data_IF_185145321489
#
_entry.id   IF_185145321489
#
_cell.length_a   1.000
_cell.length_b   1.000
_cell.length_c   1.000
_cell.angle_alpha   90.00
_cell.angle_beta   90.00
_cell.angle_gamma   90.00
#
_symmetry.space_group_name_H-M   'P 1'
#
loop_
_entity.id
_entity.type
_entity.pdbx_description
1 polymer ?
#
# COMPACT_ATOMS: atom_id res chain seq x y z
N UNK A 1 -1.48 -2.10 23.94
CA UNK A 1 -1.52 -2.91 22.35
C UNK A 1 -2.20 -2.70 21.31
N UNK A 2 -1.62 -2.17 19.72
CA UNK A 2 -2.54 -1.76 19.13
C UNK A 2 -3.22 -2.38 18.18
N UNK A 3 -4.61 -1.85 18.72
CA UNK A 3 -5.91 -2.88 17.66
C UNK A 3 -5.63 -2.76 16.10
N UNK A 4 -5.87 -3.75 15.32
CA UNK A 4 -5.76 -3.33 13.59
C UNK A 4 -6.53 -3.68 13.19
N UNK A 5 -7.83 -3.08 12.30
CA UNK A 5 -8.01 -3.79 11.05
C UNK A 5 -7.54 -4.09 9.94
N UNK A 6 -7.62 -5.06 9.20
CA UNK A 6 -7.33 -4.98 7.62
C UNK A 6 -8.63 -5.14 6.96
N UNK A 7 -8.49 -4.05 5.52
CA UNK A 7 -9.78 -4.09 4.53
C UNK A 7 -9.13 -5.05 3.38
N UNK A 8 -9.73 -5.58 3.05
CA UNK A 8 -9.26 -6.73 1.67
C UNK A 8 -7.95 -7.82 2.13
N UNK A 9 -9.20 -9.24 2.11
CA UNK A 9 -8.24 -10.57 2.28
C UNK A 9 -7.57 -10.87 0.72
N UNK A 10 -7.08 -10.12 -0.07
CA UNK A 10 -6.43 -10.74 -1.48
C UNK A 10 -4.86 -11.24 -0.93
N UNK A 11 -4.20 -11.22 -1.45
CA UNK A 11 -2.86 -11.39 -1.30
C UNK A 11 -1.89 -10.73 -0.44
N UNK A 12 -2.01 -9.03 -0.73
CA UNK A 12 -1.57 -8.27 -0.07
C UNK A 12 -2.12 -8.14 1.25
N UNK A 13 -3.28 -8.09 1.78
CA UNK A 13 -4.17 -8.12 2.76
C UNK A 13 -3.62 -9.44 3.69
N UNK A 14 -3.19 -10.81 3.23
CA UNK A 14 -2.79 -11.71 3.88
C UNK A 14 -1.21 -11.69 4.05
N UNK A 15 -0.71 -10.57 3.27
CA UNK A 15 0.65 -10.47 4.05
C UNK A 15 0.63 -9.64 4.90
N UNK A 16 -0.09 -8.64 4.71
CA UNK A 16 -0.21 -7.77 6.12
C UNK A 16 -0.41 -8.19 7.66
N UNK A 17 -1.45 -9.36 7.14
CA UNK A 17 -2.04 -10.00 8.37
C UNK A 17 -0.62 -10.99 8.96
N UNK A 18 0.12 -11.55 8.38
CA UNK A 18 1.15 -12.56 8.60
C UNK A 18 2.35 -11.46 9.19
N UNK A 19 2.34 -10.08 8.86
CA UNK A 19 3.50 -8.96 9.14
C UNK A 19 2.78 -9.05 11.04
N UNK A 20 1.53 -8.41 10.88
CA UNK A 20 0.90 -7.72 11.98
C UNK A 20 1.18 -9.22 12.89
N UNK A 21 0.88 -10.51 13.08
CA UNK A 21 0.82 -11.53 13.85
C UNK A 21 1.92 -11.59 14.48
N UNK A 22 3.55 -11.09 13.54
CA UNK A 22 4.70 -11.35 14.12
C UNK A 22 4.77 -10.59 15.06
N UNK A 23 4.42 -9.08 15.64
CA UNK A 23 4.66 -8.24 15.72
C UNK A 23 3.82 -8.25 17.28
N UNK A 24 4.94 -7.89 18.67
CA UNK A 24 4.83 -8.15 19.91
C UNK A 24 3.54 -7.05 20.25
N UNK A 25 3.69 -5.94 20.20
CA UNK A 25 2.74 -4.91 20.18
C UNK A 25 1.44 -4.56 19.61
N UNK A 26 1.36 -5.07 18.47
CA UNK A 26 -0.09 -5.03 17.27
C UNK A 26 -0.98 -6.40 17.95
N UNK A 27 -2.45 -5.98 17.65
CA UNK A 27 -3.43 -7.36 17.68
C UNK A 27 -4.18 -6.97 16.71
N UNK A 28 -4.43 -8.06 15.65
CA UNK A 28 -5.83 -8.16 14.56
C UNK A 28 -6.93 -8.59 15.44
N UNK A 29 -7.66 -7.28 14.97
CA UNK A 29 -9.05 -7.75 15.75
C UNK A 29 -10.44 -7.89 14.94
N UNK A 30 -9.95 -7.30 13.17
CA UNK A 30 -11.00 -7.65 12.58
C UNK A 30 -10.58 -7.28 10.82
N UNK A 31 -11.38 -7.88 10.10
CA UNK A 31 -10.97 -7.97 9.03
C UNK A 31 -12.40 -7.59 7.94
N UNK A 32 -12.21 -6.81 7.30
CA UNK A 32 -13.28 -6.74 6.22
C UNK A 32 -12.73 -7.04 5.00
N UNK A 33 -13.51 -7.73 4.38
CA UNK A 33 -13.69 -8.01 2.66
C UNK A 33 -15.21 -8.30 1.83
N UNK A 34 -15.24 -7.18 0.77
CA UNK A 34 -16.82 -7.66 0.29
C UNK A 34 -16.88 -8.85 -0.61
N UNK A 35 -16.14 -9.28 -0.93
CA UNK A 35 -16.21 -10.83 -0.75
C UNK A 35 -15.82 -11.57 -0.28
N UNK A 36 -17.31 -12.03 0.58
CA UNK A 36 -17.45 -12.83 2.30
C UNK A 36 -17.06 -14.08 1.89
N UNK A 37 -16.47 -15.00 0.46
CA UNK A 37 -15.88 -16.35 0.37
C UNK A 37 -14.44 -16.50 1.22
N UNK A 38 -14.04 -15.55 0.49
CA UNK A 38 -12.05 -15.43 1.08
C UNK A 38 -12.56 -14.84 2.64
N UNK A 39 -13.70 -14.68 3.34
CA UNK A 39 -13.36 -14.79 5.16
C UNK A 39 -14.33 -16.22 5.52
N UNK A 40 -14.44 -16.94 4.83
CA UNK A 40 -14.88 -17.99 4.74
C UNK A 40 -14.09 -19.03 4.68
N UNK A 41 -12.98 -18.96 3.26
CA UNK A 41 -12.66 -20.23 2.65
C UNK A 41 -10.62 -18.77 2.30
N UNK A 42 -10.00 -18.88 3.47
CA UNK A 42 -8.75 -17.82 3.08
C UNK A 42 -7.99 -19.01 2.38
N UNK A 43 -7.85 -19.91 1.94
CA UNK A 43 -6.69 -21.00 1.31
C UNK A 43 -6.71 -20.41 0.15
N UNK A 44 -5.30 -20.40 -0.44
CA UNK A 44 -4.64 -20.03 -1.47
C UNK A 44 -4.70 -18.84 -2.32
N UNK A 45 -4.08 -17.65 -2.44
CA UNK A 45 -4.05 -16.58 -3.05
C UNK A 45 -2.93 -16.19 -3.51
N UNK A 46 -3.43 -16.74 -4.85
CA UNK A 46 -1.96 -16.62 -6.04
C UNK A 46 -1.47 -15.19 -5.91
N UNK A 47 -0.32 -15.11 -6.46
CA UNK A 47 0.76 -13.66 -6.18
C UNK A 47 2.19 -13.75 -6.16
N UNK A 48 3.20 -12.90 -6.39
CA UNK A 48 4.55 -12.74 -6.80
C UNK A 48 5.41 -13.30 -5.77
N UNK A 49 4.85 -13.49 -4.41
CA UNK A 49 6.07 -13.84 -3.55
C UNK A 49 5.38 -15.09 -2.53
N UNK A 50 6.79 -15.83 -2.31
CA UNK A 50 6.23 -16.90 -1.70
C UNK A 50 5.72 -16.72 -0.48
N UNK A 51 5.34 -17.67 0.27
CA UNK A 51 4.46 -17.68 1.93
C UNK A 51 3.78 -17.32 1.76
N UNK A 52 2.74 -16.66 0.96
CA UNK A 52 1.34 -16.18 1.14
C UNK A 52 0.28 -17.39 0.97
N UNK A 53 0.76 -18.18 0.81
CA UNK A 53 -0.10 -19.66 0.62
C UNK A 53 -0.84 -20.49 1.58
N UNK A 54 -0.39 -19.95 2.99
CA UNK A 54 -1.17 -20.59 3.88
C UNK A 54 -2.51 -20.20 4.63
N UNK A 55 -3.13 -20.96 4.88
CA UNK A 55 -4.88 -20.74 5.73
C UNK A 55 -4.16 -19.75 6.85
N UNK A 56 -4.94 -18.80 7.35
CA UNK A 56 -5.10 -17.81 8.74
C UNK A 56 -5.83 -18.11 9.45
N UNK A 57 -5.38 -17.96 10.87
CA UNK A 57 -5.68 -18.43 11.85
C UNK A 57 -7.15 -17.03 12.21
N UNK A 58 -8.30 -17.31 11.87
CA UNK A 58 -8.96 -16.22 11.66
C UNK A 58 -10.49 -16.11 12.72
N UNK A 59 -10.11 -17.47 13.86
CA UNK A 59 -11.11 -18.11 15.04
C UNK A 59 -11.63 -16.93 15.99
N UNK A 60 -10.61 -15.90 16.12
CA UNK A 60 -10.85 -14.85 17.15
C UNK A 60 -10.92 -13.61 16.33
N UNK A 61 -10.82 -13.44 15.30
CA UNK A 61 -10.98 -12.46 14.24
C UNK A 61 -12.32 -11.74 13.73
N UNK A 62 -12.83 -10.79 14.20
CA UNK A 62 -14.10 -10.38 13.47
C UNK A 62 -14.28 -10.14 12.12
N UNK A 63 -15.38 -10.26 11.72
CA UNK A 63 -15.14 -10.61 10.34
C UNK A 63 -16.77 -9.42 9.71
N UNK A 64 -16.54 -8.76 8.74
CA UNK A 64 -17.06 -7.72 8.29
C UNK A 64 -16.84 -7.93 6.88
N UNK A 65 -18.17 -7.78 6.15
CA UNK A 65 -18.19 -7.38 4.94
C UNK A 65 -18.55 -5.92 4.44
N UNK A 66 -18.54 -5.09 5.10
CA UNK A 66 -18.73 -3.73 5.18
C UNK A 66 -17.86 -2.59 5.95
N UNK A 67 -17.50 -1.91 5.74
CA UNK A 67 -16.36 -1.04 6.15
C UNK A 67 -16.34 0.07 7.28
N UNK A 68 -18.19 0.44 7.01
CA UNK A 68 -18.62 1.38 7.89
C UNK A 68 -19.23 0.45 9.20
N UNK A 69 -19.43 -0.32 8.73
CA UNK A 69 -19.89 -1.31 10.04
C UNK A 69 -18.81 -1.96 10.98
N UNK A 70 -17.52 -2.34 10.26
CA UNK A 70 -16.49 -2.28 11.18
C UNK A 70 -15.83 -1.10 11.72
N UNK A 71 -15.91 -0.06 11.45
CA UNK A 71 -15.35 0.89 11.44
C UNK A 71 -16.49 1.55 13.52
N UNK A 72 -17.62 1.44 12.94
CA UNK A 72 -18.19 1.54 14.30
C UNK A 72 -18.35 0.48 14.99
N UNK A 73 -18.37 -0.65 15.13
CA UNK A 73 -18.13 -1.86 16.13
C UNK A 73 -16.81 -2.00 16.47
N UNK A 74 -15.89 -1.86 15.56
CA UNK A 74 -14.11 -2.86 16.06
C UNK A 74 -13.52 -1.70 16.88
N UNK A 75 -13.75 -0.51 17.29
CA UNK A 75 -13.29 -0.08 18.36
C UNK A 75 -11.36 -0.18 18.10
N UNK A 76 -11.01 0.22 16.61
CA UNK A 76 -10.24 -0.05 15.97
C UNK A 76 -9.09 1.04 16.80
N UNK A 77 -8.08 0.90 16.59
CA UNK A 77 -6.52 2.17 17.08
C UNK A 77 -6.23 2.32 15.28
N UNK A 78 -5.73 1.90 14.55
CA UNK A 78 -5.25 1.74 12.88
C UNK A 78 -5.70 0.88 11.82
N UNK A 79 -6.50 1.48 11.05
CA UNK A 79 -6.75 0.05 9.50
C UNK A 79 -5.61 0.07 8.75
N UNK A 80 -5.40 -1.25 7.94
CA UNK A 80 -4.67 -1.76 6.90
C UNK A 80 -5.41 -1.30 5.68
N UNK A 81 -5.48 -0.94 4.40
CA UNK A 81 -6.05 -0.70 3.60
C UNK A 81 -5.24 -1.53 2.36
N UNK A 82 -5.73 -3.13 2.13
CA UNK A 82 -4.95 -3.62 1.05
C UNK A 82 -6.45 -3.87 -0.11
N UNK A 83 -7.09 -3.27 -0.32
CA UNK A 83 -8.15 -3.62 -1.49
C UNK A 83 -7.93 -2.83 -2.93
N UNK A 84 -8.42 -3.12 -3.68
CA UNK A 84 -7.74 -2.69 -4.64
C UNK A 84 -7.66 -0.73 -5.02
N UNK A 85 -7.12 -0.49 -5.86
CA UNK A 85 -6.67 1.08 -5.55
C UNK A 85 -7.60 1.83 -5.78
N UNK A 86 -8.81 1.64 -7.00
CA UNK A 86 -9.36 2.50 -7.14
C UNK A 86 -11.00 2.55 -5.60
N UNK A 87 -10.62 1.75 -4.65
CA UNK A 87 -11.03 2.01 -3.32
C UNK A 87 -10.28 2.60 -2.36
N UNK A 88 -8.98 2.86 -2.27
CA UNK A 88 -8.14 3.20 -1.51
C UNK A 88 -8.70 5.00 -0.78
N UNK A 89 -8.72 5.86 -1.64
CA UNK A 89 -9.37 7.06 -1.26
C UNK A 89 -10.69 6.99 -0.70
N UNK A 90 -11.36 6.56 -1.13
CA UNK A 90 -12.74 6.43 -0.16
C UNK A 90 -12.82 5.88 1.03
N UNK A 91 -12.04 4.45 1.12
CA UNK A 91 -11.63 4.11 2.11
C UNK A 91 -10.85 4.76 3.42
N UNK A 92 -10.14 5.21 3.12
CA UNK A 92 -8.88 6.32 3.37
C UNK A 92 -9.52 7.14 4.41
N UNK A 93 -10.62 8.44 3.83
CA UNK A 93 -10.85 9.51 3.84
C UNK A 93 -12.19 8.48 5.15
N UNK A 94 -13.00 7.34 4.92
CA UNK A 94 -13.87 7.33 6.14
C UNK A 94 -13.30 6.28 7.47
N UNK A 95 -12.04 5.74 7.13
CA UNK A 95 -11.48 5.50 8.30
C UNK A 95 -10.71 6.65 9.14
N UNK A 96 -10.81 7.84 8.39
CA UNK A 96 -9.56 8.82 8.99
C UNK A 96 -10.71 9.56 9.62
N UNK A 97 -12.04 9.96 9.18
CA UNK A 97 -13.49 10.67 9.94
C UNK A 97 -13.54 9.64 10.78
N UNK A 98 -13.75 8.52 11.01
CA UNK A 98 -14.28 7.60 12.29
C UNK A 98 -12.97 7.68 13.29
N UNK A 99 -11.59 8.46 12.82
CA UNK A 99 -10.77 8.85 13.86
C UNK A 99 -9.61 7.40 13.99
N UNK A 100 -9.44 6.79 12.98
CA UNK A 100 -8.78 5.65 12.93
C UNK A 100 -7.58 5.59 12.15
N UNK A 101 -6.29 5.75 13.02
CA UNK A 101 -4.86 5.65 12.04
C UNK A 101 -5.02 4.67 10.41
N UNK A 102 -4.07 4.86 9.49
CA UNK A 102 -4.14 4.61 7.87
C UNK A 102 -2.95 4.37 7.69
N UNK A 103 -2.58 2.99 7.47
CA UNK A 103 -1.82 2.56 6.06
C UNK A 103 -2.75 2.15 5.11
N UNK A 104 -2.11 2.86 4.03
CA UNK A 104 -2.95 2.41 2.97
C UNK A 104 -1.80 1.83 1.87
N UNK A 105 -2.25 0.43 0.96
CA UNK A 105 -0.94 0.25 -0.28
C UNK A 105 -1.15 1.25 -1.02
N UNK A 106 0.13 1.17 -1.98
CA UNK A 106 0.02 1.51 -3.07
C UNK A 106 -0.48 1.35 -4.09
N UNK A 107 -0.70 1.95 -5.15
CA UNK A 107 -0.72 3.63 -5.15
C UNK A 107 -1.72 4.24 -3.72
N UNK A 108 -1.34 5.27 -3.70
CA UNK A 108 -1.89 5.97 -2.69
C UNK A 108 -3.55 6.37 -3.05
N UNK A 109 -3.84 6.83 -4.18
CA UNK A 109 -5.01 6.77 -5.57
C UNK A 109 -4.88 6.98 -6.52
N UNK A 110 -5.96 6.70 -7.76
CA UNK A 110 -5.79 6.79 -8.94
C UNK A 110 -5.26 8.20 -9.83
N UNK A 111 -5.86 9.27 -8.67
CA UNK A 111 -5.45 10.41 -9.27
C UNK A 111 -4.86 11.22 -7.94
N UNK A 112 -4.43 12.53 -8.51
CA UNK A 112 -3.79 13.98 -7.80
C UNK A 112 -4.69 14.23 -6.74
N UNK A 113 -6.06 14.35 -7.40
CA UNK A 113 -7.31 15.29 -6.49
C UNK A 113 -7.15 14.49 -5.45
N UNK A 114 -7.42 12.80 -5.58
CA UNK A 114 -7.84 11.85 -3.95
C UNK A 114 -6.70 12.14 -2.75
N UNK A 115 -5.58 12.05 -3.88
CA UNK A 115 -4.81 12.14 -2.97
C UNK A 115 -4.65 13.03 -2.26
N UNK A 116 -4.82 14.07 -2.82
CA UNK A 116 -4.69 15.49 -1.88
C UNK A 116 -5.86 15.47 -1.09
N UNK A 117 -7.26 14.85 -0.97
CA UNK A 117 -7.81 15.03 -0.06
C UNK A 117 -7.72 13.99 0.55
N UNK A 118 -7.14 12.69 0.39
CA UNK A 118 -6.71 11.84 1.50
C UNK A 118 -5.64 12.73 2.29
N UNK A 119 -5.07 13.29 2.36
CA UNK A 119 -3.85 14.21 2.94
C UNK A 119 -4.64 15.35 3.89
N UNK A 120 -5.39 15.83 3.44
CA UNK A 120 -6.15 17.21 3.71
C UNK A 120 -6.71 16.33 4.77
N UNK A 121 -7.64 15.53 4.87
CA UNK A 121 -8.54 14.63 5.66
C UNK A 121 -7.43 14.36 6.81
N UNK A 122 -6.61 13.67 6.34
CA UNK A 122 -5.21 13.27 7.10
C UNK A 122 -5.23 14.46 8.64
N UNK A 123 -4.65 15.25 8.05
CA UNK A 123 -4.21 16.45 8.89
C UNK A 123 -5.36 16.90 10.02
N UNK A 124 -6.66 17.28 8.96
CA UNK A 124 -7.84 17.74 9.55
C UNK A 124 -8.22 16.50 11.19
N UNK A 125 -8.11 15.16 10.77
CA UNK A 125 -8.73 14.64 11.74
C UNK A 125 -7.56 14.05 12.84
N UNK A 126 -6.05 15.05 12.59
CA UNK A 126 -5.13 14.60 13.25
C UNK A 126 -4.88 13.21 13.12
N UNK A 127 -5.05 12.22 12.59
CA UNK A 127 -4.76 10.80 12.39
C UNK A 127 -3.53 10.46 11.54
N UNK A 128 -2.76 10.08 11.62
CA UNK A 128 -1.31 9.62 10.50
C UNK A 128 -2.25 8.62 9.49
N UNK A 129 -1.85 9.28 8.12
CA UNK A 129 -1.45 8.45 7.18
C UNK A 129 -0.08 8.07 6.53
N UNK A 130 -0.02 6.53 6.63
CA UNK A 130 0.95 5.88 5.76
C UNK A 130 1.05 5.44 4.54
N UNK A 131 1.69 5.44 3.53
CA UNK A 131 1.02 4.55 2.73
C UNK A 131 2.28 3.53 2.07
N UNK A 132 2.14 2.91 1.84
CA UNK A 132 3.06 1.39 1.51
C UNK A 132 3.89 1.35 0.47
N UNK A 133 5.24 2.31 0.55
CA UNK A 133 5.87 2.45 0.14
C UNK A 133 7.30 1.58 0.27
N UNK A 134 7.05 0.41 0.29
CA UNK A 134 8.14 -0.88 0.88
C UNK A 134 9.43 -1.25 0.27
N UNK A 135 9.65 -0.54 -1.28
CA UNK A 135 11.20 -0.25 -1.67
C UNK A 135 12.31 0.39 -0.95
N UNK A 136 11.62 1.53 0.04
CA UNK A 136 12.35 2.37 0.98
C UNK A 136 13.48 1.79 1.88
N UNK A 137 12.53 0.57 2.68
CA UNK A 137 13.19 -0.58 3.02
C UNK A 137 13.85 -1.86 2.98
N UNK A 138 13.78 -1.85 1.47
CA UNK A 138 14.57 -3.06 1.22
C UNK A 138 16.13 -2.74 1.00
N UNK A 139 16.83 -3.76 1.33
CA UNK A 139 18.82 -3.48 1.86
C UNK A 139 19.44 -2.91 0.96
N UNK A 140 18.75 -3.15 -0.62
CA UNK A 140 19.81 -2.78 -1.93
C UNK A 140 19.14 -1.54 -2.08
N UNK A 141 17.99 -0.88 -1.31
CA UNK A 141 17.87 0.62 -1.67
C UNK A 141 17.69 1.48 -0.39
N UNK A 142 17.49 1.18 0.96
CA UNK A 142 18.77 1.68 1.95
C UNK A 142 20.23 1.75 2.09
N UNK A 143 20.90 0.91 1.32
CA UNK A 143 22.25 1.05 0.82
C UNK A 143 22.59 1.89 -0.17
N UNK A 144 21.68 2.17 -1.50
CA UNK A 144 21.93 3.35 -2.29
C UNK A 144 21.49 4.47 -1.36
N UNK A 145 20.84 4.57 -0.73
CA UNK A 145 20.38 6.21 0.12
C UNK A 145 21.55 6.33 0.99
N UNK A 146 21.92 5.46 1.53
CA UNK A 146 23.00 5.80 2.37
C UNK A 146 24.48 6.31 1.55
N UNK A 147 24.68 5.46 0.69
CA UNK A 147 25.70 5.93 -0.61
C UNK A 147 25.57 7.52 -1.02
N UNK A 148 24.41 7.75 -1.18
CA UNK A 148 24.26 9.45 -1.67
C UNK A 148 23.80 10.49 -0.95
N UNK A 149 23.50 9.99 0.19
CA UNK A 149 23.34 10.96 1.66
C UNK A 149 24.92 10.75 1.84
N UNK A 150 25.74 10.46 2.20
CA UNK A 150 27.19 10.33 2.56
C UNK A 150 27.97 11.00 1.19
N UNK A 151 27.60 11.56 0.03
CA UNK A 151 28.23 12.11 -0.75
C UNK A 151 29.18 11.19 -1.21
N UNK A 152 29.64 9.70 -0.93
CA UNK A 152 31.09 9.26 -0.90
C UNK A 152 31.66 9.06 -2.07
N UNK A 153 30.91 9.30 -3.11
CA UNK A 153 31.33 9.37 -5.23
C UNK A 153 31.14 10.66 -5.13
N UNK A 154 30.70 11.31 -4.46
CA UNK A 154 30.19 12.88 -4.98
C UNK A 154 28.79 12.72 -5.58
N UNK A 155 28.23 13.92 -6.45
CA UNK A 155 27.68 14.08 -6.47
C UNK A 155 26.46 12.95 -7.64
N UNK A 156 25.59 12.83 -7.73
CA UNK A 156 24.18 11.81 -8.59
C UNK A 156 24.55 13.00 -9.81
N UNK A 157 25.24 12.43 -10.90
CA UNK A 157 25.39 12.99 -12.47
C UNK A 157 23.99 12.32 -13.01
N UNK A 158 23.66 11.41 -12.97
CA UNK A 158 22.42 10.70 -13.99
C UNK A 158 22.02 8.80 -13.41
N UNK A 159 21.23 8.82 -13.15
CA UNK A 159 20.59 7.88 -12.90
C UNK A 159 19.37 7.34 -13.70
N UNK A 160 18.89 5.34 -13.83
CA UNK A 160 18.10 5.10 -14.73
C UNK A 160 17.36 4.19 -13.74
N UNK A 161 15.87 4.26 -13.66
CA UNK A 161 15.30 3.33 -13.00
C UNK A 161 14.69 2.47 -14.09
N UNK A 162 14.51 0.95 -14.04
CA UNK A 162 13.97 0.23 -14.66
C UNK A 162 13.30 -0.62 -14.15
N UNK A 163 11.81 -1.24 -14.16
CA UNK A 163 11.05 -1.97 -12.91
C UNK A 163 10.76 -3.32 -14.35
N UNK A 164 10.67 -4.45 -14.60
CA UNK A 164 10.35 -4.94 -15.25
C UNK A 164 9.98 -6.01 -14.70
N UNK A 165 8.37 -6.19 -15.14
CA UNK A 165 7.86 -7.64 -14.54
C UNK A 165 6.97 -8.41 -15.45
N UNK A 166 6.30 -9.49 -15.38
CA UNK A 166 5.46 -9.88 -16.64
C UNK A 166 4.34 -9.61 -16.02
N UNK A 167 3.16 -9.66 -17.24
CA UNK A 167 1.75 -9.50 -17.01
C UNK A 167 1.19 -10.07 -15.92
N UNK A 168 0.71 -9.19 -15.04
CA UNK A 168 -0.12 -9.60 -13.65
C UNK A 168 -0.89 -10.88 -13.70
N UNK A 169 -1.13 -11.70 -13.73
CA UNK A 169 -2.41 -12.52 -14.07
C UNK A 169 -3.13 -12.91 -12.23
N UNK A 170 -2.90 -12.17 -11.72
CA UNK A 170 -3.35 -12.70 -10.40
C UNK A 170 -3.89 -11.96 -9.83
N UNK A 171 -4.49 -10.66 -10.21
CA UNK A 171 -5.29 -9.90 -9.63
C UNK A 171 -6.74 -10.22 -9.54
N UNK A 172 -7.37 -9.39 -8.34
CA UNK A 172 -8.95 -10.04 -7.89
C UNK A 172 -9.56 -9.16 -9.40
N UNK A 173 -10.38 -10.23 -10.10
CA UNK A 173 -10.81 -9.65 -11.02
C UNK A 173 -10.20 -8.91 -12.45
N UNK A 174 -8.99 -9.85 -12.43
CA UNK A 174 -8.13 -8.95 -13.69
C UNK A 174 -8.30 -7.25 -13.37
N UNK A 175 -8.54 -7.14 -12.04
CA UNK A 175 -7.87 -5.29 -12.08
C UNK A 175 -7.10 -4.78 -12.35
N UNK A 176 -5.75 -5.46 -12.48
CA UNK A 176 -4.14 -4.70 -12.58
C UNK A 176 -4.29 -4.50 -14.31
N UNK A 177 -5.19 -5.19 -15.02
CA UNK A 177 -5.22 -5.63 -16.63
C UNK A 177 -6.34 -3.73 -17.15
N UNK A 178 -7.55 -3.44 -16.04
CA UNK A 178 -7.96 -2.39 -16.10
C UNK A 178 -7.48 -1.21 -16.05
N UNK A 179 -6.88 -0.46 -16.73
CA UNK A 179 -5.85 0.91 -16.32
C UNK A 179 -6.84 1.69 -15.93
N UNK A 180 -8.57 1.46 -15.83
CA UNK A 180 -9.29 2.60 -15.09
C UNK A 180 -9.13 2.23 -13.56
N UNK A 181 -9.05 1.36 -13.30
CA UNK A 181 -9.27 -0.22 -12.25
C UNK A 181 -7.65 0.66 -11.22
N UNK A 182 -6.56 0.38 -12.05
CA UNK A 182 -5.26 0.46 -11.44
C UNK A 182 -4.42 1.48 -11.87
N UNK A 183 -4.93 2.21 -12.88
CA UNK A 183 -3.91 3.31 -13.25
C UNK A 183 -3.00 2.59 -14.30
N UNK A 184 -3.11 1.05 -14.75
CA UNK A 184 -1.87 0.23 -15.82
C UNK A 184 -0.12 0.25 -14.95
N UNK A 185 0.06 -0.39 -15.62
CA UNK A 185 2.16 -0.28 -15.25
C UNK A 185 2.58 1.40 -14.73
N UNK A 186 1.89 2.39 -15.06
CA UNK A 186 2.49 3.43 -14.75
C UNK A 186 1.89 4.05 -13.49
N UNK A 187 1.37 3.33 -13.21
CA UNK A 187 0.58 4.08 -11.42
C UNK A 187 1.20 2.68 -10.71
N UNK A 188 0.71 1.70 -11.15
CA UNK A 188 0.69 0.31 -10.26
C UNK A 188 1.96 0.04 -9.99
N UNK A 189 2.77 0.25 -10.81
CA UNK A 189 4.21 -1.00 -11.10
C UNK A 189 5.11 0.09 -10.71
N UNK A 190 5.57 1.05 -11.70
CA UNK A 190 6.13 2.18 -11.57
C UNK A 190 6.53 3.34 -10.54
N UNK A 191 5.31 2.94 -9.28
CA UNK A 191 5.19 4.48 -8.50
C UNK A 191 6.06 3.94 -7.32
N UNK A 192 6.43 2.80 -6.96
CA UNK A 192 7.89 2.42 -6.46
C UNK A 192 9.25 3.23 -6.77
N UNK A 193 9.04 3.27 -8.25
CA UNK A 193 10.44 3.87 -8.79
C UNK A 193 10.08 5.38 -8.68
N UNK A 194 9.21 6.03 -8.98
CA UNK A 194 8.99 7.49 -9.05
C UNK A 194 8.53 8.23 -7.32
N UNK A 195 8.39 6.98 -6.32
CA UNK A 195 8.42 7.60 -4.86
C UNK A 195 9.90 7.39 -4.44
N UNK A 196 10.81 6.64 -4.72
CA UNK A 196 12.32 6.31 -4.50
C UNK A 196 13.12 7.29 -5.52
N UNK A 197 12.85 7.95 -6.08
CA UNK A 197 13.55 9.13 -6.61
C UNK A 197 12.76 10.56 -5.93
N UNK A 198 12.17 10.42 -5.48
CA UNK A 198 11.90 11.62 -4.77
C UNK A 198 12.22 11.47 -3.72
N UNK A 199 12.11 10.06 -2.73
CA UNK A 199 13.04 9.76 -1.45
C UNK A 199 14.36 10.20 -1.26
N UNK A 200 15.31 10.00 -2.58
CA UNK A 200 16.59 10.23 -2.96
C UNK A 200 16.96 11.88 -3.03
N UNK A 201 16.26 12.33 -3.22
CA UNK A 201 15.73 13.93 -3.12
C UNK A 201 16.82 14.09 -4.64
N UNK A 202 16.38 13.52 -5.21
CA UNK A 202 16.82 13.25 -7.06
C UNK A 202 16.11 14.20 -7.52
N UNK A 203 14.82 14.61 -7.03
CA UNK A 203 14.01 15.49 -8.03
C UNK A 203 14.57 16.73 -8.39
N UNK A 204 15.69 17.41 -8.05
CA UNK A 204 16.09 18.71 -8.53
C UNK A 204 17.10 18.47 -9.63
N UNK A 205 17.29 17.03 -9.60
CA UNK A 205 18.32 16.43 -11.09
C UNK A 205 17.39 16.47 -11.90
N UNK A 206 16.26 16.12 -11.91
CA UNK A 206 15.39 15.66 -13.20
C UNK A 206 14.70 17.47 -13.17
N UNK A 207 15.24 18.18 -14.00
CA UNK A 207 15.00 18.91 -14.96
C UNK A 207 14.00 18.50 -15.65
N UNK A 208 12.68 18.69 -15.71
CA UNK A 208 11.56 17.67 -17.11
C UNK A 208 12.46 17.90 -17.86
N UNK A 209 12.97 17.08 -19.23
CA UNK A 209 13.34 16.75 -20.21
C UNK A 209 13.68 18.22 -21.19
N UNK A 210 15.15 18.63 -21.48
CA UNK A 210 14.69 19.97 -22.30
C UNK A 210 14.75 18.43 -23.46
N UNK A 211 13.80 18.99 -24.51
CA UNK A 211 14.28 18.17 -25.91
C UNK A 211 15.10 18.08 -26.40
N UNK A 212 15.98 17.09 -26.37
CA UNK A 212 17.63 16.87 -26.86
C UNK A 212 16.46 17.08 -28.65
N UNK A 213 16.87 18.36 -28.91
CA UNK A 213 17.24 18.56 -30.20
C UNK A 213 18.30 18.47 -30.90
N UNK A 214 18.51 16.69 -31.08
CA UNK A 214 19.46 16.42 -32.31
C UNK A 214 18.86 16.82 -34.00
#
# INVERSE_FOLDING_TARGET
MIRIGIVGLGFMGKMHFRCYNSLNNVEIIAICDADTSRLQDNSGTAGNISGAEDDLDLRKIALYSDLSKMLAEGELDALSIASPTFLHASQTIEALNAGVHVFCEKPMALNSGDCREMAEVAKQSGKTLQIGHCIRFWPEYVQAKEIIDSQKYGKVLAATFQRLSLTPTWSWDNCFLDGKRSGGAMLDLHIHDTDYVQYLSLIHISEPTRPLYI
#
